data_IF_875173808506
#
_entry.id   IF_875173808506
#
_cell.length_a   1.000
_cell.length_b   1.000
_cell.length_c   1.000
_cell.angle_alpha   90.00
_cell.angle_beta   90.00
_cell.angle_gamma   90.00
#
_symmetry.space_group_name_H-M   'P 1'
#
loop_
_entity.id
_entity.type
_entity.pdbx_description
1 polymer ?
#
# COMPACT_ATOMS: atom_id res chain seq x y z
N UNK A 1 -16.96 11.07 15.37
CA UNK A 1 -17.04 10.19 15.21
C UNK A 1 -16.60 8.51 14.41
N UNK A 2 -16.64 7.53 15.49
CA UNK A 2 -15.63 6.60 15.25
C UNK A 2 -16.50 5.64 13.94
N UNK A 3 -17.44 5.44 13.68
CA UNK A 3 -18.16 4.73 12.16
C UNK A 3 -17.99 5.21 11.20
N UNK A 4 -17.80 6.91 10.87
CA UNK A 4 -18.18 7.45 10.00
C UNK A 4 -16.76 7.25 9.15
N UNK A 5 -15.44 6.58 9.26
CA UNK A 5 -14.56 5.92 8.59
C UNK A 5 -15.04 5.31 7.48
N UNK A 6 -16.15 4.37 7.47
CA UNK A 6 -15.99 3.53 6.44
C UNK A 6 -17.76 3.87 5.88
N UNK A 7 -18.51 4.01 4.36
CA UNK A 7 -19.11 3.83 3.70
C UNK A 7 -19.94 2.96 3.92
N UNK A 8 -19.31 1.66 4.05
CA UNK A 8 -19.60 0.15 3.98
C UNK A 8 -20.41 0.05 5.27
N UNK A 9 -21.78 -0.53 5.51
CA UNK A 9 -22.48 -0.62 5.73
C UNK A 9 -22.63 -2.07 6.52
N UNK A 10 -22.56 -3.12 6.32
CA UNK A 10 -22.29 -4.30 6.60
C UNK A 10 -21.08 -4.42 7.74
N UNK A 11 -19.69 -4.02 6.62
CA UNK A 11 -18.56 -3.88 7.58
C UNK A 11 -19.03 -3.20 8.83
N UNK A 12 -19.39 -1.71 9.06
CA UNK A 12 -19.95 -1.63 10.35
C UNK A 12 -20.61 -1.87 11.64
N UNK A 13 -21.18 -2.66 10.73
CA UNK A 13 -22.44 -4.02 11.53
C UNK A 13 -21.40 -4.81 12.27
N UNK A 14 -20.58 -5.58 11.59
CA UNK A 14 -19.46 -7.03 11.69
C UNK A 14 -18.83 -6.33 12.52
N UNK A 15 -18.21 -4.51 12.69
CA UNK A 15 -17.70 -4.22 13.71
C UNK A 15 -18.02 -4.23 14.68
N UNK A 16 -19.60 -3.09 14.87
CA UNK A 16 -20.24 -3.26 15.65
C UNK A 16 -20.76 -4.75 16.83
N UNK A 17 -21.14 -5.60 16.19
CA UNK A 17 -21.75 -6.79 16.99
C UNK A 17 -20.21 -7.40 17.66
N UNK A 18 -19.14 -7.24 16.94
CA UNK A 18 -17.60 -7.46 17.28
C UNK A 18 -17.42 -7.08 18.46
N UNK A 19 -17.82 -5.48 18.29
CA UNK A 19 -17.91 -4.69 19.71
C UNK A 19 -18.64 -4.28 20.73
N UNK A 20 -19.97 -5.43 20.79
CA UNK A 20 -20.76 -5.38 21.67
C UNK A 20 -20.75 -6.11 22.88
N UNK A 21 -19.46 -7.20 22.81
CA UNK A 21 -19.29 -7.55 24.48
C UNK A 21 -17.63 -7.05 24.69
N UNK A 22 -16.94 -6.03 24.44
CA UNK A 22 -16.04 -5.28 24.35
C UNK A 22 -16.23 -4.55 25.54
N UNK A 23 -15.16 -4.62 25.99
CA UNK A 23 -15.04 -3.12 26.96
C UNK A 23 -14.13 -2.33 26.26
N UNK A 24 -13.31 -2.23 25.42
CA UNK A 24 -12.67 -1.28 24.51
C UNK A 24 -13.82 -0.46 23.59
N UNK A 25 -13.86 0.62 23.84
CA UNK A 25 -15.06 0.74 22.73
C UNK A 25 -13.84 2.39 22.21
N UNK A 26 -13.19 2.76 22.24
CA UNK A 26 -12.31 3.93 22.09
C UNK A 26 -12.72 3.73 20.64
N UNK A 27 -12.45 5.41 20.45
CA UNK A 27 -12.80 6.07 19.05
C UNK A 27 -11.51 5.05 18.01
N UNK A 28 -10.19 5.16 18.41
CA UNK A 28 -9.66 4.87 17.68
C UNK A 28 -9.34 3.17 17.34
N UNK A 29 -9.60 2.46 18.34
CA UNK A 29 -9.82 1.14 17.52
C UNK A 29 -11.31 0.69 16.99
N UNK A 30 -11.80 1.39 17.16
CA UNK A 30 -13.36 1.00 16.27
C UNK A 30 -12.45 1.25 14.66
N UNK A 31 -12.14 2.71 14.52
CA UNK A 31 -11.03 2.86 13.38
C UNK A 31 -10.38 1.98 12.72
N UNK A 32 -9.25 1.79 13.89
CA UNK A 32 -8.59 0.46 13.27
C UNK A 32 -9.41 -0.92 12.82
N UNK A 33 -10.58 -1.22 13.41
CA UNK A 33 -11.22 -2.57 13.05
C UNK A 33 -11.88 -2.08 11.90
N UNK A 34 -12.10 -0.98 11.57
CA UNK A 34 -12.91 -0.43 10.36
C UNK A 34 -12.18 -0.59 8.96
N UNK A 35 -10.81 -0.17 9.28
CA UNK A 35 -9.75 -0.18 8.55
C UNK A 35 -8.71 -1.54 8.16
N UNK A 36 -9.78 -2.37 8.97
CA UNK A 36 -8.43 -3.46 9.00
C UNK A 36 -8.92 -4.19 7.87
N UNK A 37 -7.55 -4.50 7.19
CA UNK A 37 -7.33 -4.94 5.51
C UNK A 37 -7.00 -3.87 4.37
N UNK A 38 -7.36 -2.29 4.78
CA UNK A 38 -6.81 -1.53 4.31
C UNK A 38 -5.67 -0.63 4.38
N UNK A 39 -5.02 0.04 3.09
CA UNK A 39 -3.39 0.98 3.63
C UNK A 39 -4.05 2.05 3.31
N UNK A 40 -3.22 3.02 4.01
CA UNK A 40 -3.23 4.34 4.38
C UNK A 40 -2.62 4.95 2.85
N UNK A 41 -3.42 5.73 2.07
CA UNK A 41 -2.80 6.50 1.01
C UNK A 41 -1.33 7.21 1.49
N UNK A 42 -1.03 7.18 2.58
CA UNK A 42 0.58 7.72 2.60
C UNK A 42 1.80 6.64 2.81
N UNK A 43 0.79 5.38 2.81
CA UNK A 43 2.09 4.15 2.44
C UNK A 43 2.74 4.49 1.05
N UNK A 44 4.00 4.14 1.65
CA UNK A 44 4.93 4.00 0.60
C UNK A 44 4.77 3.85 -0.65
N UNK A 45 4.12 2.43 -0.56
CA UNK A 45 3.36 1.25 -1.99
C UNK A 45 2.67 2.41 -3.00
N UNK A 46 1.50 3.11 -2.08
CA UNK A 46 0.39 3.49 -2.35
C UNK A 46 1.32 5.17 -2.90
N UNK A 47 2.12 5.28 -2.66
CA UNK A 47 3.00 6.90 -3.64
C UNK A 47 3.95 6.51 -3.94
N UNK A 48 4.42 5.27 -4.29
CA UNK A 48 5.47 4.88 -5.42
C UNK A 48 4.52 4.58 -6.71
N UNK A 49 3.02 4.40 -6.76
CA UNK A 49 2.10 3.55 -7.80
C UNK A 49 1.35 4.87 -8.68
N UNK A 50 1.24 5.88 -7.15
CA UNK A 50 -0.20 6.83 -7.35
C UNK A 50 -1.52 6.75 -6.98
N UNK A 51 -2.21 7.37 -6.19
CA UNK A 51 -3.30 7.07 -6.02
C UNK A 51 -4.53 7.02 -7.49
N UNK A 52 -4.06 7.95 -8.17
CA UNK A 52 -4.88 7.71 -9.37
C UNK A 52 -4.66 6.36 -10.43
N UNK A 53 -3.72 5.86 -10.53
CA UNK A 53 -3.26 4.76 -10.81
C UNK A 53 -4.08 3.38 -10.25
N UNK A 54 -4.12 3.98 -9.12
CA UNK A 54 -5.02 2.23 -8.09
C UNK A 54 -6.46 2.95 -8.52
N UNK A 55 -7.19 3.95 -8.35
CA UNK A 55 -8.14 4.35 -8.70
C UNK A 55 -9.03 3.73 -10.53
N UNK A 56 -8.03 3.78 -11.05
CA UNK A 56 -7.78 3.45 -12.88
C UNK A 56 -8.10 2.32 -13.06
N UNK A 57 -7.14 1.56 -12.31
CA UNK A 57 -7.60 -0.32 -12.19
C UNK A 57 -8.64 -0.10 -11.18
N UNK A 58 -9.33 0.20 -10.89
CA UNK A 58 -10.77 -0.28 -10.19
C UNK A 58 -10.68 -0.08 -9.03
N UNK A 59 -9.84 0.10 -8.29
CA UNK A 59 -9.14 0.57 -6.93
C UNK A 59 -10.76 1.64 -6.09
N UNK A 60 -10.90 1.25 -4.56
CA UNK A 60 -11.78 2.00 -4.10
C UNK A 60 -11.08 2.41 -2.89
N UNK A 61 -10.87 3.81 -2.92
CA UNK A 61 -10.38 4.84 -2.16
C UNK A 61 -11.70 5.27 -0.95
N UNK A 62 -11.75 4.70 0.39
CA UNK A 62 -12.23 5.53 1.33
C UNK A 62 -11.88 6.63 1.99
N UNK A 63 -12.85 7.65 2.32
CA UNK A 63 -12.41 9.28 3.02
C UNK A 63 -13.10 9.05 3.97
N UNK A 64 -12.67 9.70 5.60
CA UNK A 64 -13.23 10.03 6.54
C UNK A 64 -14.11 11.40 6.32
N UNK A 65 -15.16 11.26 5.85
CA UNK A 65 -16.62 12.87 5.63
C UNK A 65 -16.19 14.21 6.52
N UNK A 66 -15.43 13.68 7.77
CA UNK A 66 -15.26 14.65 8.83
C UNK A 66 -13.81 14.74 9.34
N UNK A 67 -13.36 14.03 9.08
CA UNK A 67 -11.41 13.80 9.19
C UNK A 67 -10.77 14.68 7.92
N UNK A 68 -10.14 15.30 7.71
CA UNK A 68 -8.98 15.70 6.59
C UNK A 68 -7.74 14.75 6.72
N UNK A 69 -7.92 13.41 6.32
CA UNK A 69 -6.96 12.29 6.55
C UNK A 69 -6.41 12.10 5.29
N UNK A 70 -4.51 12.47 5.40
CA UNK A 70 -4.34 12.70 4.04
C UNK A 70 -4.00 11.26 3.06
N UNK A 71 -5.37 11.53 2.19
CA UNK A 71 -5.62 10.81 1.38
C UNK A 71 -6.63 9.55 1.04
N UNK A 72 -7.06 9.18 2.60
CA UNK A 72 -8.31 7.52 2.67
C UNK A 72 -6.90 7.01 3.19
N UNK A 73 -7.83 5.82 2.45
CA UNK A 73 -7.60 4.69 2.74
C UNK A 73 -8.04 3.84 1.52
N UNK A 74 -6.62 3.22 1.19
CA UNK A 74 -7.34 2.20 0.08
C UNK A 74 -7.50 0.34 0.59
N UNK A 75 -8.71 0.40 0.20
CA UNK A 75 -9.29 -1.20 0.64
C UNK A 75 -8.64 -2.42 -0.02
N UNK A 76 -8.16 -2.32 -1.28
CA UNK A 76 -7.45 -3.09 -2.01
C UNK A 76 -6.04 -3.83 -1.90
N UNK A 77 -5.45 -4.32 -1.06
CA UNK A 77 -4.27 -4.50 -0.62
C UNK A 77 -3.49 -5.15 -1.84
N UNK A 78 -4.42 -6.15 -2.15
CA UNK A 78 -4.02 -7.17 -3.43
C UNK A 78 -3.13 -6.04 -4.51
N UNK A 79 -4.19 -5.84 -4.89
CA UNK A 79 -4.20 -4.79 -6.45
C UNK A 79 -3.04 -3.76 -6.13
N UNK A 80 -2.94 -2.97 -4.93
CA UNK A 80 -1.86 -2.50 -4.47
C UNK A 80 -0.46 -3.19 -4.88
N UNK A 81 -0.83 -4.17 -4.11
CA UNK A 81 0.76 -4.86 -4.65
C UNK A 81 1.16 -5.12 -6.06
N UNK A 82 -0.26 -5.72 -6.58
CA UNK A 82 -0.02 -5.93 -8.44
C UNK A 82 0.52 -4.71 -8.65
N UNK A 83 -0.12 -3.78 -8.57
CA UNK A 83 0.47 -2.60 -8.85
C UNK A 83 1.79 -1.83 -8.91
N UNK A 84 2.38 -2.03 -7.67
CA UNK A 84 3.89 -1.80 -7.70
C UNK A 84 4.65 -2.94 -8.33
N UNK A 85 4.40 -4.16 -8.19
CA UNK A 85 5.07 -4.92 -9.34
C UNK A 85 5.00 -4.70 -10.33
N UNK A 86 3.82 -4.55 -11.03
CA UNK A 86 3.74 -3.96 -12.41
C UNK A 86 4.94 -2.54 -12.69
N UNK A 87 4.29 -1.70 -11.27
CA UNK A 87 5.13 -0.43 -12.11
C UNK A 87 7.12 -0.63 -11.77
N UNK A 88 7.09 -1.67 -10.47
CA UNK A 88 8.60 -1.96 -10.69
C UNK A 88 9.21 -2.42 -11.86
N UNK A 89 8.66 -3.63 -12.38
CA UNK A 89 8.78 -4.58 -13.40
C UNK A 89 9.13 -3.70 -14.97
N UNK A 90 7.69 -2.40 -15.44
CA UNK A 90 7.99 -1.27 -16.18
C UNK A 90 9.38 -0.50 -15.90
N UNK A 91 9.87 0.04 -14.67
CA UNK A 91 11.19 0.80 -14.26
C UNK A 91 12.00 -0.21 -14.79
N UNK A 92 12.25 -1.53 -14.19
CA UNK A 92 13.45 -2.66 -14.24
C UNK A 92 13.63 -2.90 -16.18
N UNK A 93 12.53 -2.47 -17.00
CA UNK A 93 13.10 -2.41 -18.30
C UNK A 93 14.41 -1.65 -18.79
N UNK A 94 14.16 -0.42 -17.96
CA UNK A 94 15.02 0.30 -18.67
C UNK A 94 16.48 0.16 -18.44
N UNK A 95 16.18 -0.70 -16.90
CA UNK A 95 17.76 -1.11 -16.51
C UNK A 95 18.13 -1.97 -17.04
N UNK A 96 17.58 -3.31 -17.48
CA UNK A 96 17.58 -4.42 -18.29
C UNK A 96 18.42 -4.02 -19.84
N UNK A 97 18.19 -3.02 -20.77
CA UNK A 97 18.58 -2.45 -21.29
C UNK A 97 19.84 -1.79 -21.69
N UNK A 98 20.32 -1.60 -20.04
CA UNK A 98 21.63 -0.95 -19.86
C UNK A 98 22.64 -2.31 -20.34
N UNK A 99 22.81 -3.79 -20.48
CA UNK A 99 23.07 -4.56 -20.71
C UNK A 99 23.97 -5.12 -19.28
N UNK A 100 23.17 -5.40 -18.52
CA UNK A 100 23.56 -5.98 -17.05
C UNK A 100 23.08 -6.93 -17.12
N UNK A 101 24.54 -8.17 -16.53
CA UNK A 101 24.20 -9.61 -16.63
C UNK A 101 23.08 -10.17 -16.07
N UNK A 102 22.25 -9.06 -15.00
CA UNK A 102 21.22 -9.50 -14.14
C UNK A 102 20.70 -8.15 -13.20
N UNK A 103 19.48 -8.48 -13.36
CA UNK A 103 19.07 -7.40 -11.95
C UNK A 103 18.05 -8.36 -11.15
N UNK A 104 17.89 -7.44 -9.87
CA UNK A 104 16.81 -7.62 -9.08
C UNK A 104 15.89 -6.44 -8.42
N UNK A 105 14.84 -6.62 -8.31
CA UNK A 105 14.05 -5.81 -8.25
C UNK A 105 12.77 -6.45 -7.23
N UNK A 106 12.85 -5.56 -5.87
CA UNK A 106 11.83 -5.91 -5.21
C UNK A 106 11.32 -4.33 -4.63
N UNK A 107 9.91 -4.54 -3.51
CA UNK A 107 9.56 -3.11 -2.86
C UNK A 107 10.29 -2.97 -1.67
N UNK A 108 10.80 -3.52 -1.26
CA UNK A 108 11.90 -3.46 -0.10
C UNK A 108 13.01 -4.74 0.03
N UNK A 109 14.11 -4.02 0.44
CA UNK A 109 15.12 -5.48 0.53
C UNK A 109 15.31 -4.84 2.20
N UNK A 110 15.42 -6.33 2.76
CA UNK A 110 15.71 -6.64 4.20
C UNK A 110 17.13 -5.82 4.54
N UNK A 111 17.27 -5.28 5.89
CA UNK A 111 18.30 -4.70 6.09
C UNK A 111 19.71 -5.86 6.26
N UNK A 112 20.92 -5.49 5.46
CA UNK A 112 21.71 -6.09 5.10
C UNK A 112 22.02 -6.90 3.97
N UNK A 113 20.67 -6.56 2.88
CA UNK A 113 20.84 -7.36 1.78
C UNK A 113 21.82 -6.73 0.77
N UNK A 114 22.87 -5.58 1.07
CA UNK A 114 24.04 -5.67 0.51
C UNK A 114 25.28 -6.13 1.49
N UNK A 115 24.71 -6.61 2.14
CA UNK A 115 26.19 -6.97 3.28
C UNK A 115 27.01 -8.01 2.47
N UNK A 116 28.46 -7.87 2.51
CA UNK A 116 29.29 -8.97 1.19
C UNK A 116 29.20 -8.62 -0.01
N UNK A 117 28.10 -7.66 -0.46
CA UNK A 117 28.73 -6.99 -1.85
C UNK A 117 29.60 -6.07 -1.92
N UNK A 118 29.94 -5.96 -3.13
CA UNK A 118 31.08 -4.98 -3.63
C UNK A 118 30.56 -4.44 -4.56
N UNK A 119 30.49 -2.94 -4.29
CA UNK A 119 30.04 -2.11 -5.99
C UNK A 119 31.08 -2.49 -6.45
N UNK A 120 30.48 -2.51 -8.00
CA UNK A 120 31.31 -2.97 -8.94
C UNK A 120 31.17 -1.13 -10.25
N UNK A 121 31.68 -0.58 -10.55
CA UNK A 121 31.47 -0.43 -11.78
C UNK A 121 31.55 -0.84 -12.87
N UNK A 122 30.33 -1.07 -13.45
CA UNK A 122 30.13 -1.46 -15.12
C UNK A 122 30.41 -0.36 -16.01
N UNK A 123 31.52 -0.49 -17.15
CA UNK A 123 31.48 0.12 -18.13
C UNK A 123 30.55 -0.57 -19.60
N UNK A 124 29.98 0.22 -20.43
CA UNK A 124 28.74 -0.07 -21.23
C UNK A 124 29.42 -0.82 -22.22
N UNK A 125 29.42 -2.35 -22.39
CA UNK A 125 29.57 -3.07 -23.69
C UNK A 125 29.51 -1.93 -24.76
N UNK A 126 30.47 -2.07 -25.89
CA UNK A 126 30.60 -0.82 -26.71
C UNK A 126 29.78 -1.55 -28.62
#
# INVERSE_FOLDING_TARGET
>A
MAFTVSGDHERQQQVFERLKPSYDKQPYAIRRMLTEGSVRASDKRVQFIGIDAYVEAGGIVMRDLFQGDDGGWLQDVVLVDRLVADELERRAEAVRAEGWKWIEIAPDFAYGHAFGLRQLRGEPSP
#
